data_IF_531809950391
#
_entry.id   IF_531809950391
#
_cell.length_a   1.000
_cell.length_b   1.000
_cell.length_c   1.000
_cell.angle_alpha   90.00
_cell.angle_beta   90.00
_cell.angle_gamma   90.00
#
_symmetry.space_group_name_H-M   'P 1'
#
loop_
_entity.id
_entity.type
_entity.pdbx_description
1 polymer ?
#
# COMPACT_ATOMS: atom_id res chain seq x y z
N UNK A 1 38.62 9.00 3.60
CA UNK A 1 37.49 9.02 5.19
C UNK A 1 36.45 9.17 5.27
N UNK A 2 35.36 8.44 5.30
CA UNK A 2 34.01 8.87 5.20
C UNK A 2 33.38 8.76 6.95
N UNK A 3 32.95 9.97 7.01
CA UNK A 3 32.16 9.62 8.52
C UNK A 3 30.66 9.79 8.77
N UNK A 4 30.12 9.21 9.23
CA UNK A 4 28.37 9.66 9.92
C UNK A 4 28.15 10.05 10.91
N UNK A 5 27.57 10.97 11.11
CA UNK A 5 26.96 12.28 12.15
C UNK A 5 25.95 12.44 12.53
N UNK A 6 25.19 12.19 13.95
CA UNK A 6 24.02 12.19 14.15
C UNK A 6 23.50 13.89 14.83
N UNK A 7 22.88 14.11 14.16
CA UNK A 7 22.39 16.02 14.42
C UNK A 7 21.45 16.45 15.74
N UNK A 8 21.49 14.84 16.30
CA UNK A 8 20.51 15.85 17.79
C UNK A 8 21.23 15.19 18.48
N UNK A 9 21.07 15.47 20.16
CA UNK A 9 21.81 15.36 21.04
C UNK A 9 20.89 14.45 22.11
N UNK A 10 19.52 14.72 21.81
CA UNK A 10 18.80 13.90 22.60
C UNK A 10 16.99 13.24 21.57
N UNK A 11 17.16 11.33 21.07
CA UNK A 11 16.59 11.11 20.63
C UNK A 11 15.13 11.81 21.08
N UNK A 12 13.98 12.35 20.58
CA UNK A 12 13.00 12.44 20.98
C UNK A 12 11.98 11.79 20.04
N UNK A 13 12.34 11.57 18.75
CA UNK A 13 11.57 10.45 17.53
C UNK A 13 12.30 9.45 17.00
N UNK A 14 11.34 7.83 16.61
CA UNK A 14 12.28 7.50 16.18
C UNK A 14 12.68 7.08 14.86
N UNK A 15 12.77 8.63 14.40
CA UNK A 15 13.39 9.21 13.01
C UNK A 15 14.17 9.54 13.38
N UNK A 16 15.58 9.28 13.05
CA UNK A 16 17.12 10.06 13.55
C UNK A 16 17.65 10.68 12.31
N UNK A 17 17.53 12.01 12.06
CA UNK A 17 18.69 12.51 10.95
C UNK A 17 20.18 12.23 11.06
N UNK A 18 20.78 11.36 10.27
CA UNK A 18 22.21 11.18 10.04
C UNK A 18 22.43 12.14 9.10
N UNK A 19 23.83 12.57 8.99
CA UNK A 19 24.64 13.11 8.17
C UNK A 19 25.79 12.33 8.04
N UNK A 20 26.18 12.88 6.54
CA UNK A 20 27.69 12.26 6.42
C UNK A 20 28.36 13.36 5.99
N UNK A 21 29.60 12.96 5.98
CA UNK A 21 31.06 13.90 5.24
C UNK A 21 31.88 12.70 4.89
N UNK A 22 32.21 12.87 4.33
CA UNK A 22 33.42 12.67 2.57
C UNK A 22 34.24 13.90 2.83
N UNK A 23 35.76 13.07 3.00
CA UNK A 23 37.19 13.47 2.53
C UNK A 23 37.07 13.51 1.19
N UNK A 24 38.05 14.87 0.53
CA UNK A 24 38.59 15.25 -0.61
C UNK A 24 38.83 14.17 -1.13
N UNK A 25 40.04 13.60 -0.64
CA UNK A 25 40.52 12.08 -1.44
C UNK A 25 39.74 11.02 -1.74
N UNK A 26 38.25 10.69 -1.28
CA UNK A 26 37.35 9.53 -1.56
C UNK A 26 36.44 10.77 -2.62
N UNK A 27 36.40 11.98 -1.92
CA UNK A 27 35.57 12.13 -3.78
C UNK A 27 36.45 12.55 -4.90
N UNK A 28 37.86 12.55 -4.42
CA UNK A 28 38.00 12.80 -6.27
C UNK A 28 38.98 11.17 -6.29
N UNK A 29 38.15 9.75 -5.82
CA UNK A 29 38.22 8.61 -5.86
C UNK A 29 37.23 8.51 -6.85
N UNK A 30 35.91 8.78 -6.47
CA UNK A 30 34.54 8.97 -7.35
C UNK A 30 35.01 9.36 -8.29
N UNK A 31 35.64 10.74 -8.77
CA UNK A 31 35.70 11.39 -9.37
C UNK A 31 36.36 10.20 -10.94
N UNK A 32 37.45 9.92 -10.27
CA UNK A 32 38.58 9.09 -11.18
C UNK A 32 37.91 7.98 -11.57
N UNK A 33 36.56 7.27 -10.90
CA UNK A 33 36.51 6.12 -11.02
C UNK A 33 35.12 6.11 -12.61
N UNK A 34 34.67 7.46 -12.90
CA UNK A 34 34.13 8.03 -14.03
C UNK A 34 32.80 7.80 -13.65
N UNK A 35 32.34 7.50 -12.26
CA UNK A 35 30.87 6.98 -12.09
C UNK A 35 29.55 7.84 -12.35
N UNK A 36 28.88 7.84 -12.93
CA UNK A 36 27.77 9.37 -13.23
C UNK A 36 26.54 9.37 -12.03
N UNK A 37 26.93 8.55 -10.87
CA UNK A 37 25.81 8.54 -10.27
C UNK A 37 26.81 7.86 -9.26
N UNK A 38 26.42 8.40 -7.79
CA UNK A 38 26.98 8.11 -6.18
C UNK A 38 26.28 8.23 -5.52
N UNK A 39 25.80 6.63 -5.01
CA UNK A 39 24.84 6.43 -3.93
C UNK A 39 25.29 6.01 -2.70
N UNK A 40 24.61 6.59 -1.28
CA UNK A 40 24.75 5.97 -0.10
C UNK A 40 24.06 5.11 0.11
N UNK A 41 24.52 3.84 0.45
CA UNK A 41 23.16 2.42 0.91
C UNK A 41 23.47 2.86 2.60
N UNK A 42 22.60 3.26 2.88
CA UNK A 42 22.66 3.47 4.50
C UNK A 42 21.47 1.68 5.35
N UNK A 43 22.45 1.15 5.38
CA UNK A 43 21.66 -0.24 6.11
C UNK A 43 21.48 -0.38 7.78
N UNK A 44 20.24 -0.50 7.86
CA UNK A 44 19.19 -0.40 8.27
C UNK A 44 18.34 -1.80 8.23
N UNK A 45 17.25 -1.60 8.85
CA UNK A 45 16.15 -2.65 9.00
C UNK A 45 15.33 -2.62 7.56
N UNK A 46 14.85 -1.14 7.16
CA UNK A 46 14.80 -1.29 5.89
C UNK A 46 15.48 -0.88 4.55
N UNK A 47 16.81 -0.89 5.06
CA UNK A 47 18.19 -0.48 3.76
C UNK A 47 17.13 0.77 2.83
N UNK A 48 18.22 1.52 2.98
CA UNK A 48 17.62 3.14 2.46
C UNK A 48 19.15 3.50 1.35
N UNK A 49 18.51 3.32 -0.04
CA UNK A 49 19.53 4.24 -0.66
C UNK A 49 19.15 5.70 -0.85
N UNK A 50 20.72 6.61 -0.88
CA UNK A 50 20.16 8.00 -0.97
C UNK A 50 20.88 8.42 -1.77
N UNK A 51 20.81 9.45 -2.84
CA UNK A 51 21.70 10.13 -3.45
C UNK A 51 23.02 10.89 -2.62
N UNK A 52 24.36 10.34 -2.91
CA UNK A 52 25.58 11.59 -2.11
C UNK A 52 25.19 12.54 -1.81
N UNK A 53 24.49 13.38 -2.39
CA UNK A 53 24.28 14.38 -2.56
C UNK A 53 23.09 15.14 -1.66
N UNK A 54 22.71 14.38 -1.11
CA UNK A 54 21.46 14.72 -0.25
C UNK A 54 22.49 15.02 0.78
N UNK A 55 23.61 14.77 1.76
CA UNK A 55 24.42 15.10 3.02
C UNK A 55 23.93 14.92 3.86
N UNK A 56 22.92 13.48 3.81
CA UNK A 56 22.27 13.20 5.22
C UNK A 56 20.48 12.55 5.10
N UNK A 57 20.11 12.05 6.11
CA UNK A 57 18.56 11.43 5.61
C UNK A 57 18.19 10.91 6.67
N UNK A 58 16.90 10.40 6.76
CA UNK A 58 16.21 9.97 8.02
C UNK A 58 16.24 9.13 7.96
N UNK A 59 17.14 8.07 9.43
CA UNK A 59 16.73 6.69 9.50
C UNK A 59 15.62 6.28 10.34
N UNK A 60 14.36 5.75 9.91
CA UNK A 60 13.06 5.44 10.69
C UNK A 60 13.51 3.58 11.31
N UNK A 61 13.81 3.94 12.57
CA UNK A 61 13.57 2.71 13.47
C UNK A 61 12.30 2.30 13.91
N UNK A 62 12.19 0.31 14.02
CA UNK A 62 11.15 -0.20 14.35
C UNK A 62 10.81 -0.61 15.49
N UNK A 63 12.02 -0.80 16.47
CA UNK A 63 12.19 -0.82 18.03
C UNK A 63 13.34 0.18 18.39
N UNK A 64 12.81 -0.08 20.32
CA UNK A 64 13.83 0.70 20.77
C UNK A 64 14.67 -0.38 21.16
N UNK A 65 16.37 0.17 21.63
CA UNK A 65 16.91 -0.48 21.58
C UNK A 65 18.55 -0.02 21.05
N UNK A 66 19.60 -0.71 21.07
CA UNK A 66 20.78 -0.40 20.96
C UNK A 66 20.55 -1.07 19.03
N UNK A 67 20.60 0.32 18.41
CA UNK A 67 20.75 0.22 16.68
C UNK A 67 21.88 0.07 16.26
N UNK A 68 22.27 -0.52 15.28
CA UNK A 68 23.84 -0.16 14.38
C UNK A 68 23.37 0.42 12.88
N UNK A 69 23.45 1.22 12.72
CA UNK A 69 23.25 1.44 11.44
C UNK A 69 25.25 1.65 10.40
N UNK A 70 24.99 0.83 9.60
CA UNK A 70 26.17 1.18 8.58
C UNK A 70 25.97 2.33 7.57
N UNK A 71 26.49 2.64 6.78
CA UNK A 71 26.48 3.62 5.41
C UNK A 71 27.65 2.90 4.33
N UNK A 72 27.47 2.99 3.34
CA UNK A 72 28.28 2.42 2.53
C UNK A 72 28.28 3.54 1.06
N UNK A 73 29.57 3.69 0.83
CA UNK A 73 29.26 4.65 -0.62
C UNK A 73 29.16 3.95 -1.72
N UNK A 74 28.45 3.64 -2.55
CA UNK A 74 28.49 2.96 -3.80
C UNK A 74 28.36 3.18 -5.37
N UNK A 75 28.98 3.13 -5.75
CA UNK A 75 29.05 3.53 -7.23
C UNK A 75 28.15 2.85 -8.59
N UNK A 76 27.59 3.89 -9.56
CA UNK A 76 26.68 2.88 -10.34
C UNK A 76 27.52 1.75 -10.80
N UNK A 77 28.86 1.63 -11.05
CA UNK A 77 29.26 0.31 -11.64
C UNK A 77 29.08 -0.85 -10.65
N UNK A 78 28.84 -1.02 -8.97
CA UNK A 78 28.65 -1.62 -7.90
C UNK A 78 29.96 -1.75 -6.47
N UNK A 79 30.99 -0.46 -7.50
CA UNK A 79 32.10 -0.51 -6.14
C UNK A 79 31.43 0.04 -5.24
N UNK A 80 32.36 -0.78 -4.41
CA UNK A 80 32.13 0.07 -3.02
C UNK A 80 33.35 0.67 -2.37
N UNK A 81 33.37 1.97 -2.19
CA UNK A 81 34.42 3.03 -1.66
C UNK A 81 34.85 2.88 -0.45
N UNK A 82 33.86 3.49 0.13
CA UNK A 82 33.93 3.64 1.84
C UNK A 82 32.88 3.41 2.35
N UNK A 83 33.14 2.97 3.42
CA UNK A 83 31.95 2.23 4.62
C UNK A 83 32.00 3.31 5.88
N UNK A 84 31.27 3.26 6.47
CA UNK A 84 31.40 3.95 8.09
C UNK A 84 30.05 3.44 8.82
N UNK A 85 30.06 3.24 10.34
CA UNK A 85 29.10 2.84 11.46
C UNK A 85 29.05 3.36 12.30
N UNK A 86 27.79 3.46 12.95
CA UNK A 86 27.52 4.56 14.27
C UNK A 86 26.25 3.69 14.71
N UNK A 87 26.75 3.37 15.97
CA UNK A 87 26.04 2.67 17.10
C UNK A 87 25.24 3.82 18.10
N UNK A 88 23.92 3.68 18.36
CA UNK A 88 23.15 4.52 19.36
C UNK A 88 22.00 3.64 20.19
N UNK A 89 21.47 4.42 21.10
CA UNK A 89 20.49 3.87 22.28
C UNK A 89 19.14 4.50 21.65
N UNK A 90 17.82 3.60 21.02
CA UNK A 90 16.98 4.14 21.02
C UNK A 90 15.83 4.52 22.33
N UNK A 91 15.15 5.09 22.88
CA UNK A 91 14.76 5.15 24.03
C UNK A 91 13.30 4.34 23.81
N UNK A 92 12.50 3.71 24.65
CA UNK A 92 11.18 3.18 23.98
C UNK A 92 10.47 4.05 23.99
N UNK A 93 10.38 5.39 24.40
CA UNK A 93 9.21 6.41 24.48
C UNK A 93 9.28 7.56 23.16
N UNK A 94 10.04 6.94 22.74
CA UNK A 94 10.09 7.51 20.90
C UNK A 94 8.88 6.48 20.09
N UNK A 95 9.13 5.80 20.68
CA UNK A 95 7.28 4.64 19.67
C UNK A 95 6.02 5.01 20.33
N UNK A 96 5.01 5.06 19.38
CA UNK A 96 3.45 5.51 19.88
C UNK A 96 2.95 4.09 20.49
N UNK A 97 2.50 3.67 21.34
CA UNK A 97 1.64 2.92 21.66
C UNK A 97 0.82 1.89 20.81
N UNK A 98 1.07 0.80 20.84
CA UNK A 98 0.27 -0.60 19.92
C UNK A 98 -0.40 0.17 19.50
N UNK A 99 -1.19 -0.03 18.06
CA UNK A 99 -2.00 0.33 17.31
C UNK A 99 -3.05 -0.63 17.58
N UNK A 100 -2.79 -1.54 17.97
CA UNK A 100 -3.88 -3.09 17.98
C UNK A 100 -4.82 -3.09 19.25
N UNK A 101 -4.18 -2.05 20.36
CA UNK A 101 -4.99 -1.28 21.46
C UNK A 101 -6.32 -0.32 21.09
N UNK A 102 -6.62 -0.28 20.07
CA UNK A 102 -7.89 0.89 19.44
C UNK A 102 -8.82 0.23 19.02
N UNK A 103 -10.07 0.58 19.46
CA UNK A 103 -11.32 -0.11 19.02
C UNK A 103 -11.63 0.00 17.87
N UNK A 104 -11.40 1.12 16.67
CA UNK A 104 -11.13 1.65 15.68
C UNK A 104 -10.02 0.59 15.01
N UNK A 105 -9.38 0.12 15.00
CA UNK A 105 -8.26 -1.01 14.42
C UNK A 105 -8.85 -1.79 13.24
N UNK A 106 -9.74 -2.40 14.20
CA UNK A 106 -10.31 -3.43 13.09
C UNK A 106 -11.41 -3.14 11.71
N UNK A 107 -11.82 -1.82 12.13
CA UNK A 107 -12.26 -1.43 11.29
C UNK A 107 -11.63 -0.96 9.83
N UNK A 108 -10.62 -0.04 10.48
CA UNK A 108 -9.56 0.54 9.51
C UNK A 108 -8.73 -0.59 8.32
N UNK A 109 -8.87 -1.61 9.16
CA UNK A 109 -7.73 -3.35 8.79
C UNK A 109 -9.16 -4.01 7.46
N UNK A 110 -10.75 -3.46 7.48
CA UNK A 110 -11.10 -4.45 7.00
C UNK A 110 -11.04 -5.08 5.44
N UNK A 111 -10.30 -3.89 5.19
CA UNK A 111 -10.45 -3.63 3.54
C UNK A 111 -9.09 -3.38 3.27
N UNK A 112 -8.47 -3.69 3.70
CA UNK A 112 -6.74 -2.93 3.25
C UNK A 112 -6.02 -3.69 3.78
N UNK A 113 -5.42 -4.79 3.28
CA UNK A 113 -3.98 -5.28 3.76
C UNK A 113 -2.54 -4.65 2.99
N UNK A 114 -1.59 -4.50 3.34
CA UNK A 114 -0.71 -4.76 4.89
C UNK A 114 -1.47 -3.76 5.54
N UNK A 115 -0.62 -4.23 7.26
CA UNK A 115 -0.94 -3.37 8.34
C UNK A 115 -0.53 -2.32 7.99
N UNK A 116 -0.87 -0.83 8.87
CA UNK A 116 -0.21 0.23 8.78
C UNK A 116 1.14 0.18 9.55
N UNK A 117 2.35 0.63 8.77
CA UNK A 117 3.25 0.43 9.23
C UNK A 117 3.93 1.86 10.46
N UNK A 118 3.07 3.18 9.93
CA UNK A 118 3.24 4.37 10.62
C UNK A 118 2.17 5.59 10.85
N UNK A 119 2.03 6.36 11.90
CA UNK A 119 0.60 6.56 12.26
C UNK A 119 0.28 7.37 11.15
N UNK A 120 0.80 8.03 10.08
CA UNK A 120 0.23 8.60 9.19
C UNK A 120 -0.19 7.55 8.14
N UNK A 121 0.58 6.55 7.68
CA UNK A 121 -0.38 5.85 7.22
C UNK A 121 -1.85 5.02 7.50
N UNK A 122 -1.57 5.21 9.09
CA UNK A 122 -3.43 5.01 9.94
C UNK A 122 -3.85 6.18 9.43
N UNK A 123 -3.33 7.76 9.61
CA UNK A 123 -3.92 8.64 9.46
C UNK A 123 -4.99 8.68 8.06
N UNK A 124 -4.17 8.27 7.02
CA UNK A 124 -4.31 8.28 5.62
C UNK A 124 -5.42 7.31 5.73
N UNK A 125 -5.65 5.81 6.26
CA UNK A 125 -6.58 5.20 6.49
C UNK A 125 -7.50 5.75 6.81
N UNK A 126 -7.60 6.13 7.80
CA UNK A 126 -8.83 6.94 8.33
C UNK A 126 -9.74 7.61 7.88
N UNK A 127 -8.96 8.75 7.07
CA UNK A 127 -9.67 9.47 5.75
C UNK A 127 -10.66 8.53 4.83
N UNK A 128 -10.10 7.58 4.67
CA UNK A 128 -10.58 6.51 3.97
C UNK A 128 -11.67 5.82 4.41
N UNK A 129 -11.57 5.03 5.52
CA UNK A 129 -12.23 4.25 6.47
C UNK A 129 -13.58 4.99 7.11
N UNK A 130 -13.51 6.01 7.01
CA UNK A 130 -15.10 7.09 7.85
C UNK A 130 -15.25 7.73 6.74
N UNK A 131 -14.86 8.13 5.05
CA UNK A 131 -15.58 8.37 4.01
C UNK A 131 -16.00 7.57 3.15
N UNK A 132 -15.28 6.82 2.72
CA UNK A 132 -15.37 5.84 1.62
C UNK A 132 -16.03 4.52 2.36
N UNK A 133 -15.01 3.88 2.56
CA UNK A 133 -15.66 2.75 3.60
C UNK A 133 -16.74 2.37 3.92
N UNK A 134 -17.36 2.91 4.14
CA UNK A 134 -18.91 2.58 4.80
C UNK A 134 -19.86 3.11 3.69
N UNK A 135 -19.29 3.43 2.09
CA UNK A 135 -20.26 3.27 1.35
C UNK A 135 -19.93 2.19 0.37
N UNK A 136 -18.92 1.74 0.24
CA UNK A 136 -18.46 0.47 0.13
C UNK A 136 -18.72 -0.54 0.57
N UNK A 137 -18.70 -0.82 2.06
CA UNK A 137 -19.11 -2.01 2.48
C UNK A 137 -20.84 -1.74 2.63
N UNK A 138 -21.51 -0.71 2.12
CA UNK A 138 -22.92 -0.37 2.30
C UNK A 138 -23.40 -1.37 0.88
N UNK A 139 -22.59 -0.81 -0.46
CA UNK A 139 -22.57 -1.42 -1.27
C UNK A 139 -22.38 -3.08 -1.73
N UNK A 140 -21.53 -3.27 -0.96
CA UNK A 140 -21.08 -4.99 -1.03
C UNK A 140 -21.87 -6.08 -0.20
N UNK A 141 -22.78 -5.32 1.07
CA UNK A 141 -23.70 -5.78 2.06
C UNK A 141 -25.05 -5.86 0.53
N UNK A 142 -25.22 -4.90 0.41
CA UNK A 142 -26.59 -4.41 -0.81
C UNK A 142 -26.42 -5.30 -1.72
N UNK A 143 -25.76 -5.27 -2.49
CA UNK A 143 -25.33 -6.25 -3.35
C UNK A 143 -25.31 -8.35 -3.11
N UNK A 144 -24.60 -7.98 -2.05
CA UNK A 144 -24.76 -10.04 -1.20
C UNK A 144 -26.27 -10.42 -1.58
N UNK A 145 -27.11 -9.09 -0.56
CA UNK A 145 -28.13 -9.40 0.00
C UNK A 145 -29.12 -9.70 -1.26
N UNK A 146 -29.13 -8.65 -2.34
CA UNK A 146 -29.83 -8.89 -3.88
C UNK A 146 -29.62 -10.70 -4.45
N UNK A 147 -28.10 -10.73 -4.49
CA UNK A 147 -27.77 -12.04 -5.08
C UNK A 147 -28.30 -13.21 -4.24
N UNK A 148 -28.13 -12.91 -2.96
CA UNK A 148 -28.70 -14.02 -2.01
C UNK A 148 -30.35 -14.14 -2.70
N UNK A 149 -30.87 -13.31 -2.40
CA UNK A 149 -32.67 -13.43 -2.65
C UNK A 149 -32.88 -13.68 -3.57
N UNK A 150 -32.27 -12.87 -4.96
CA UNK A 150 -32.64 -14.16 -6.09
C UNK A 150 -31.95 -15.62 -5.92
N UNK A 151 -30.92 -16.22 -5.32
CA UNK A 151 -30.66 -17.66 -5.10
C UNK A 151 -31.72 -18.40 -4.47
N UNK A 152 -31.84 -17.42 -3.56
CA UNK A 152 -33.24 -18.25 -2.81
C UNK A 152 -34.32 -18.42 -3.12
N UNK A 153 -35.05 -17.34 -4.13
CA UNK A 153 -36.07 -17.03 -4.92
C UNK A 153 -35.86 -18.14 -6.34
N UNK A 154 -34.56 -18.57 -6.66
CA UNK A 154 -34.67 -19.33 -7.83
C UNK A 154 -34.77 -20.72 -7.11
N UNK A 155 -33.63 -21.31 -5.78
CA UNK A 155 -34.66 -22.39 -5.11
C UNK A 155 -35.84 -22.79 -4.76
N UNK A 156 -35.79 -21.97 -4.51
CA UNK A 156 -37.93 -22.11 -4.10
C UNK A 156 -38.63 -22.54 -4.93
N UNK A 157 -38.61 -21.72 -6.13
CA UNK A 157 -38.89 -21.94 -7.41
C UNK A 157 -38.17 -23.42 -8.29
N UNK A 158 -37.35 -24.07 -7.82
CA UNK A 158 -37.06 -25.58 -7.92
C UNK A 158 -37.52 -26.62 -6.79
N UNK A 159 -38.40 -25.90 -5.94
CA UNK A 159 -39.04 -26.73 -4.99
C UNK A 159 -38.04 -27.41 -3.31
N UNK A 160 -36.49 -26.54 -3.54
CA UNK A 160 -35.69 -27.17 -2.77
C UNK A 160 -36.03 -26.79 -1.02
N UNK A 161 -35.61 -28.13 -0.43
CA UNK A 161 -36.28 -27.63 1.58
C UNK A 161 -34.84 -27.68 1.55
N UNK A 162 -35.07 -27.29 3.40
CA UNK A 162 -33.47 -26.70 4.22
C UNK A 162 -33.07 -25.64 3.78
N UNK A 163 -34.08 -24.55 3.31
CA UNK A 163 -33.26 -23.05 3.36
C UNK A 163 -33.30 -22.56 4.09
N UNK A 164 -31.71 -22.39 4.87
CA UNK A 164 -31.71 -21.59 6.44
C UNK A 164 -32.01 -20.20 5.60
N UNK A 165 -33.19 -19.32 5.78
CA UNK A 165 -32.96 -17.82 5.91
C UNK A 165 -32.64 -17.02 7.02
N UNK A 166 -31.72 -17.63 8.04
CA UNK A 166 -30.47 -17.10 8.97
C UNK A 166 -29.73 -16.65 8.34
N UNK A 167 -28.92 -17.14 7.23
CA UNK A 167 -28.03 -16.97 6.54
C UNK A 167 -27.91 -16.06 5.38
N UNK A 168 -29.06 -15.93 5.11
CA UNK A 168 -29.85 -14.45 4.06
C UNK A 168 -29.68 -12.80 5.12
N UNK A 169 -30.07 -13.14 6.27
CA UNK A 169 -30.22 -11.92 7.17
C UNK A 169 -28.67 -12.30 7.96
N UNK A 170 -28.09 -12.61 8.00
CA UNK A 170 -26.43 -12.82 8.49
C UNK A 170 -25.25 -12.91 7.98
N UNK A 171 -25.12 -12.02 6.65
CA UNK A 171 -24.05 -12.44 5.72
C UNK A 171 -22.73 -12.36 6.79
N UNK A 172 -22.60 -13.65 6.77
CA UNK A 172 -20.98 -14.54 7.74
C UNK A 172 -20.44 -14.97 6.46
N UNK A 173 -19.30 -15.51 7.14
CA UNK A 173 -18.00 -15.55 6.27
C UNK A 173 -18.28 -17.47 6.09
N UNK A 174 -19.20 -18.14 7.19
CA UNK A 174 -18.95 -19.78 7.59
C UNK A 174 -20.46 -20.15 7.51
N UNK A 175 -21.88 -19.19 6.82
CA UNK A 175 -22.86 -19.87 7.04
C UNK A 175 -23.02 -20.67 5.38
N UNK A 176 -23.72 -21.84 5.49
CA UNK A 176 -23.84 -22.17 4.18
C UNK A 176 -25.51 -22.22 4.00
N UNK A 177 -25.84 -21.92 2.67
CA UNK A 177 -27.45 -21.58 2.69
C UNK A 177 -28.21 -22.69 2.65
N UNK A 178 -27.69 -23.89 2.18
CA UNK A 178 -28.78 -25.61 2.28
C UNK A 178 -28.37 -26.24 3.00
N UNK A 179 -28.85 -26.77 4.27
CA UNK A 179 -29.02 -27.56 4.79
C UNK A 179 -29.49 -28.91 4.28
N UNK A 180 -28.84 -29.99 3.81
CA UNK A 180 -28.87 -30.92 2.84
C UNK A 180 -30.51 -31.44 2.69
N UNK A 181 -31.21 -31.19 2.66
CA UNK A 181 -32.40 -31.77 2.06
C UNK A 181 -33.21 -31.70 1.09
N UNK A 182 -33.41 -32.93 0.47
CA UNK A 182 -33.37 -32.88 -0.74
C UNK A 182 -34.49 -31.93 -1.57
N UNK A 183 -35.02 -32.21 -2.72
CA UNK A 183 -35.77 -30.96 -3.35
C UNK A 183 -37.35 -32.15 -3.25
N UNK A 184 -38.36 -31.07 -3.73
CA UNK A 184 -39.79 -31.44 -3.63
C UNK A 184 -39.69 -32.76 -5.09
N UNK A 185 -39.55 -32.04 -5.92
CA UNK A 185 -39.57 -32.14 -6.98
C UNK A 185 -39.32 -33.64 -7.46
N UNK A 186 -37.69 -33.61 -7.08
CA UNK A 186 -36.90 -34.44 -7.12
C UNK A 186 -36.04 -35.37 -5.91
N UNK A 187 -37.10 -36.38 -5.12
CA UNK A 187 -36.73 -36.85 -4.03
C UNK A 187 -35.36 -36.88 -3.65
N UNK A 188 -34.71 -37.68 -4.49
CA UNK A 188 -33.40 -38.33 -4.90
C UNK A 188 -32.11 -38.65 -5.51
N UNK A 189 -31.95 -37.20 -5.41
CA UNK A 189 -30.31 -36.35 -6.20
C UNK A 189 -29.13 -37.10 -5.49
N UNK A 190 -29.50 -38.04 -6.20
CA UNK A 190 -27.17 -38.50 -5.07
C UNK A 190 -26.67 -37.98 -5.91
N UNK A 191 -26.27 -36.78 -6.20
CA UNK A 191 -24.51 -36.12 -6.60
C UNK A 191 -25.12 -35.33 -8.21
N UNK A 192 -24.15 -34.56 -9.04
CA UNK A 192 -23.63 -33.39 -8.30
C UNK A 192 -23.65 -32.84 -9.54
N UNK A 193 -25.64 -32.24 -9.47
CA UNK A 193 -25.97 -31.18 -11.02
C UNK A 193 -25.49 -29.96 -10.42
N UNK A 194 -24.81 -29.58 -8.79
CA UNK A 194 -24.61 -28.05 -8.53
C UNK A 194 -23.70 -27.54 -9.88
N UNK A 195 -22.47 -28.40 -10.16
CA UNK A 195 -21.87 -27.72 -11.63
C UNK A 195 -22.85 -27.54 -12.37
N UNK A 196 -23.40 -28.14 -12.72
CA UNK A 196 -24.52 -27.87 -14.36
C UNK A 196 -25.22 -26.23 -14.27
N UNK A 197 -26.06 -26.40 -13.00
CA UNK A 197 -26.48 -25.26 -12.82
C UNK A 197 -25.55 -24.03 -13.40
N UNK A 198 -24.42 -24.11 -11.95
CA UNK A 198 -23.60 -23.04 -12.00
C UNK A 198 -22.85 -22.75 -13.78
N UNK A 199 -23.02 -23.65 -14.68
CA UNK A 199 -22.40 -23.71 -15.65
C UNK A 199 -23.33 -23.37 -17.05
N UNK A 200 -25.16 -23.54 -16.24
CA UNK A 200 -25.77 -22.78 -17.32
C UNK A 200 -25.88 -21.35 -17.11
N UNK A 201 -25.52 -20.97 -15.74
CA UNK A 201 -25.94 -19.51 -14.94
C UNK A 201 -25.13 -18.00 -15.98
N UNK A 202 -23.94 -18.35 -16.33
CA UNK A 202 -23.96 -17.15 -17.57
C UNK A 202 -24.21 -16.93 -18.64
N UNK A 203 -24.65 -17.90 -19.34
CA UNK A 203 -25.31 -18.39 -20.27
C UNK A 203 -27.08 -17.84 -20.10
N UNK A 204 -27.64 -17.96 -18.89
CA UNK A 204 -29.36 -17.65 -18.80
C UNK A 204 -28.57 -16.52 -18.54
N UNK A 205 -28.24 -15.98 -17.65
CA UNK A 205 -27.65 -14.52 -17.86
C UNK A 205 -27.77 -13.66 -18.95
N UNK A 206 -26.81 -14.06 -19.86
CA UNK A 206 -27.01 -13.33 -21.40
C UNK A 206 -28.13 -13.64 -22.03
N UNK A 207 -28.55 -14.86 -21.92
CA UNK A 207 -30.32 -14.93 -22.48
C UNK A 207 -31.16 -13.74 -21.89
N UNK A 208 -31.12 -13.80 -20.63
CA UNK A 208 -31.57 -12.92 -19.64
C UNK A 208 -31.44 -11.23 -20.43
N UNK A 209 -30.41 -11.04 -20.79
CA UNK A 209 -29.63 -9.85 -21.25
C UNK A 209 -30.23 -9.79 -22.90
N UNK A 210 -30.15 -10.36 -23.28
CA UNK A 210 -30.69 -10.98 -24.76
C UNK A 210 -32.20 -10.24 -24.83
N UNK A 211 -33.05 -10.83 -24.42
CA UNK A 211 -34.29 -10.73 -24.25
C UNK A 211 -34.36 -9.22 -23.80
N UNK A 212 -34.05 -8.50 -22.77
CA UNK A 212 -33.83 -7.30 -22.27
C UNK A 212 -34.00 -6.35 -23.38
N UNK A 213 -32.40 -6.62 -24.07
CA UNK A 213 -32.47 -5.62 -24.87
C UNK A 213 -33.37 -5.85 -26.06
N UNK A 214 -33.97 -7.02 -26.55
CA UNK A 214 -34.91 -7.21 -27.21
C UNK A 214 -36.51 -6.69 -26.73
N UNK A 215 -36.77 -6.84 -25.73
CA UNK A 215 -38.20 -6.57 -25.25
C UNK A 215 -37.96 -4.93 -24.82
N UNK A 216 -36.80 -3.77 -24.59
CA UNK A 216 -36.62 -2.54 -24.46
C UNK A 216 -36.48 -1.67 -25.88
N UNK A 217 -36.51 -2.47 -26.88
CA UNK A 217 -36.71 -1.72 -28.12
C UNK A 217 -38.03 -1.07 -28.59
N UNK A 218 -39.50 -1.72 -28.15
CA UNK A 218 -40.35 -0.80 -28.41
C UNK A 218 -41.03 0.11 -27.16
N UNK A 219 -40.36 0.42 -26.13
CA UNK A 219 -41.28 1.04 -25.03
C UNK A 219 -40.20 1.77 -23.98
N UNK A 220 -40.15 2.54 -23.39
CA UNK A 220 -39.20 3.11 -22.50
C UNK A 220 -39.24 2.54 -20.91
N UNK A 221 -38.86 0.79 -20.99
CA UNK A 221 -39.06 0.01 -19.64
C UNK A 221 -37.18 0.26 -19.21
N UNK A 222 -37.82 0.61 -17.83
CA UNK A 222 -36.53 0.75 -16.90
C UNK A 222 -35.25 -0.53 -16.66
N UNK A 223 -35.78 -2.00 -17.34
CA UNK A 223 -34.82 -3.13 -17.09
C UNK A 223 -33.72 -2.80 -18.54
N UNK A 224 -34.00 -2.45 -19.70
CA UNK A 224 -33.18 -1.69 -20.82
C UNK A 224 -31.97 -0.73 -20.38
N UNK A 225 -32.47 -0.08 -19.48
CA UNK A 225 -31.53 1.20 -18.33
C UNK A 225 -30.32 0.65 -17.90
N UNK A 226 -30.86 -0.13 -16.73
CA UNK A 226 -30.53 -0.95 -15.88
C UNK A 226 -29.33 -1.59 -16.14
N UNK A 227 -29.75 -2.69 -17.40
CA UNK A 227 -28.54 -3.13 -17.88
C UNK A 227 -27.28 -2.78 -19.17
N UNK A 228 -28.16 -1.61 -19.35
CA UNK A 228 -26.87 -0.62 -20.32
C UNK A 228 -25.79 0.04 -18.97
N UNK A 229 -26.63 0.23 -17.54
CA UNK A 229 -26.48 0.74 -16.54
C UNK A 229 -24.98 -0.10 -15.82
N UNK A 230 -25.34 -1.48 -16.26
CA UNK A 230 -24.43 -2.20 -15.60
C UNK A 230 -23.18 -2.68 -16.39
N UNK A 231 -23.70 -2.86 -17.46
CA UNK A 231 -22.74 -2.83 -18.62
C UNK A 231 -20.95 -1.74 -18.17
N UNK A 232 -21.92 -0.10 -18.37
CA UNK A 232 -21.00 0.86 -18.17
C UNK A 232 -20.15 0.78 -17.02
N UNK A 233 -20.89 0.23 -15.95
CA UNK A 233 -19.66 0.64 -14.94
C UNK A 233 -19.19 -0.64 -14.82
N UNK A 234 -19.03 -1.67 -15.72
CA UNK A 234 -18.09 -2.64 -15.71
C UNK A 234 -17.09 -2.46 -16.57
N UNK A 235 -17.56 -1.76 -17.74
CA UNK A 235 -16.47 -1.56 -18.60
C UNK A 235 -15.34 0.06 -17.81
N UNK A 236 -15.91 0.73 -17.01
CA UNK A 236 -15.36 1.94 -16.55
C UNK A 236 -14.78 0.98 -15.71
N UNK A 237 -14.82 0.13 -14.97
CA UNK A 237 -13.94 -0.26 -13.90
C UNK A 237 -12.53 -1.04 -15.15
N UNK A 238 -12.97 -1.70 -15.78
CA UNK A 238 -11.56 -2.59 -17.07
C UNK A 238 -10.90 -0.66 -17.38
N UNK A 239 -11.50 0.40 -17.82
CA UNK A 239 -10.50 1.55 -18.36
C UNK A 239 -9.57 1.84 -16.92
N UNK A 240 -10.22 2.09 -15.85
CA UNK A 240 -9.52 2.63 -14.75
C UNK A 240 -8.28 1.53 -14.09
N UNK A 241 -8.40 0.17 -14.24
CA UNK A 241 -7.65 -0.82 -14.28
C UNK A 241 -6.19 -0.52 -15.16
N UNK A 242 -6.32 -0.07 -16.73
CA UNK A 242 -5.65 0.08 -17.77
C UNK A 242 -4.96 0.93 -17.40
N UNK A 243 -5.70 2.50 -16.76
CA UNK A 243 -5.03 3.89 -16.71
C UNK A 243 -3.89 3.41 -15.21
N UNK A 244 -4.02 2.84 -14.40
CA UNK A 244 -3.27 2.37 -13.47
C UNK A 244 -2.12 1.71 -13.76
N UNK A 245 -2.14 1.28 -14.65
CA UNK A 245 -0.86 0.01 -15.54
C UNK A 245 -0.27 0.88 -16.10
N UNK A 246 -0.80 1.88 -16.80
CA UNK A 246 -0.17 2.59 -17.86
C UNK A 246 0.52 3.68 -17.15
N UNK A 247 0.00 4.28 -16.09
CA UNK A 247 0.92 5.22 -15.06
C UNK A 247 1.87 4.89 -14.28
N UNK A 248 2.16 3.80 -13.85
CA UNK A 248 3.04 2.86 -13.42
C UNK A 248 4.00 2.91 -14.38
N UNK A 249 4.11 3.03 -15.33
CA UNK A 249 5.65 2.60 -16.34
C UNK A 249 5.90 3.50 -16.39
N UNK A 250 5.83 5.32 -16.36
CA UNK A 250 6.07 6.27 -16.87
C UNK A 250 6.76 7.01 -15.04
N UNK A 251 5.86 6.25 -13.75
CA UNK A 251 6.57 6.66 -12.79
C UNK A 251 8.05 6.21 -13.02
N UNK A 252 8.36 4.88 -13.23
CA UNK A 252 9.75 4.59 -13.34
C UNK A 252 10.46 4.87 -13.88
N UNK A 253 10.11 5.79 -15.40
CA UNK A 253 11.33 6.86 -15.63
C UNK A 253 11.63 8.15 -14.89
N UNK A 254 10.40 8.69 -14.76
CA UNK A 254 11.22 9.85 -13.30
C UNK A 254 11.80 9.27 -12.39
N UNK A 255 11.79 8.18 -11.66
CA UNK A 255 13.06 8.30 -10.70
C UNK A 255 14.24 8.14 -11.36
N UNK A 256 14.67 7.40 -12.38
CA UNK A 256 16.19 6.99 -12.98
C UNK A 256 16.46 8.24 -13.19
N UNK A 257 15.70 9.39 -13.53
CA UNK A 257 16.27 10.64 -14.20
C UNK A 257 16.73 11.66 -12.31
N UNK A 258 15.85 11.26 -11.15
CA UNK A 258 16.69 11.91 -10.04
C UNK A 258 17.78 11.38 -8.99
N UNK A 259 18.54 10.00 -10.05
CA UNK A 259 19.43 9.78 -9.32
C UNK A 259 21.34 10.76 -10.15
N UNK A 260 20.86 11.59 -10.95
CA UNK A 260 22.18 12.20 -11.76
C UNK A 260 22.84 12.79 -10.64
N UNK A 261 23.77 12.41 -10.67
CA UNK A 261 24.98 13.56 -10.05
C UNK A 261 24.57 14.62 -9.85
N UNK A 262 24.99 15.19 -8.66
CA UNK A 262 25.11 16.50 -8.41
C UNK A 262 26.17 17.60 -9.24
N UNK A 263 25.74 18.76 -9.35
CA UNK A 263 26.42 19.79 -9.62
C UNK A 263 27.62 20.00 -8.33
N UNK A 264 28.73 20.27 -9.17
CA UNK A 264 30.62 20.58 -8.65
C UNK A 264 29.86 21.27 -7.18
N UNK A 265 29.26 22.24 -6.89
CA UNK A 265 28.94 23.51 -5.84
C UNK A 265 28.50 22.59 -4.77
N UNK A 266 27.59 21.52 -5.17
CA UNK A 266 26.30 20.60 -4.18
C UNK A 266 27.62 19.33 -3.39
N UNK A 267 29.10 19.07 -4.36
CA UNK A 267 29.31 18.15 -3.48
C UNK A 267 30.52 18.63 -2.39
N UNK A 268 30.69 20.36 -2.59
CA UNK A 268 31.58 20.90 -1.70
C UNK A 268 31.06 21.22 -0.28
N UNK A 269 29.92 21.14 -0.14
CA UNK A 269 28.65 20.88 1.18
C UNK A 269 29.12 19.68 2.25
N UNK A 270 29.75 18.82 0.93
CA UNK A 270 30.03 17.58 1.70
C UNK A 270 31.19 16.90 2.50
N UNK A 271 31.77 18.27 2.28
CA UNK A 271 33.29 17.96 2.97
C UNK A 271 33.45 17.90 4.14
N UNK A 272 34.02 17.13 4.68
CA UNK A 272 34.17 17.18 6.29
C UNK A 272 35.28 18.05 6.49
N UNK A 273 34.88 19.61 7.25
CA UNK A 273 35.68 20.56 8.32
C UNK A 273 35.80 20.18 9.80
N UNK A 274 36.72 21.26 10.08
CA UNK A 274 37.49 21.02 11.40
C UNK A 274 36.31 20.86 12.39
N UNK A 275 35.27 21.15 12.23
CA UNK A 275 34.11 21.83 13.30
C UNK A 275 32.89 20.37 13.18
N UNK A 276 33.40 18.76 12.00
CA UNK A 276 32.07 18.39 11.83
C UNK A 276 31.81 18.79 10.31
N UNK A 277 30.42 18.13 9.81
CA UNK A 277 29.51 18.12 8.45
C UNK A 277 29.09 20.07 8.63
N UNK A 278 29.51 20.97 7.31
CA UNK A 278 29.25 21.82 7.23
C UNK A 278 27.77 22.38 7.38
N UNK A 279 26.83 22.38 8.64
CA UNK A 279 26.03 22.79 8.57
C UNK A 279 24.64 23.23 7.23
N UNK A 280 24.42 23.32 6.40
CA UNK A 280 24.35 23.91 4.95
C UNK A 280 23.15 25.02 5.91
N UNK A 281 23.66 26.42 4.93
CA UNK A 281 22.87 27.31 5.78
C UNK A 281 21.11 27.38 5.13
N UNK A 282 20.81 26.46 4.01
CA UNK A 282 19.52 25.76 3.79
C UNK A 282 19.58 24.64 3.80
N UNK A 283 18.57 23.79 4.81
CA UNK A 283 18.77 22.91 4.33
C UNK A 283 17.63 22.56 3.13
N UNK A 284 17.72 21.41 2.33
CA UNK A 284 16.50 21.35 1.13
C UNK A 284 15.77 21.36 2.01
N UNK A 285 14.49 21.55 1.34
CA UNK A 285 12.59 21.51 1.39
C UNK A 285 12.67 19.76 1.41
N UNK A 286 12.54 19.28 0.66
CA UNK A 286 12.54 17.71 1.09
C UNK A 286 13.19 16.94 2.14
N UNK A 287 14.52 17.82 2.90
CA UNK A 287 14.90 16.97 4.30
C UNK A 287 13.97 17.70 5.19
N UNK A 288 13.40 19.14 5.41
CA UNK A 288 12.86 19.60 6.07
C UNK A 288 11.23 19.49 6.25
N UNK A 289 10.78 18.70 4.88
CA UNK A 289 9.56 18.02 4.86
C UNK A 289 9.95 16.46 5.58
N UNK A 290 10.96 15.84 5.29
CA UNK A 290 10.52 14.58 6.22
C UNK A 290 11.23 14.51 7.83
N UNK A 291 11.81 16.24 7.90
CA UNK A 291 12.05 16.10 9.54
C UNK A 291 10.23 16.38 9.98
N UNK A 292 9.89 17.43 9.62
CA UNK A 292 8.32 17.47 9.57
C UNK A 292 7.44 16.22 9.66
N UNK A 293 7.66 15.24 9.11
CA UNK A 293 6.87 14.01 8.55
C UNK A 293 7.55 13.25 9.68
N UNK A 294 8.78 13.34 10.28
CA UNK A 294 9.27 11.92 11.40
C UNK A 294 8.19 12.87 12.76
N UNK A 295 8.26 13.53 12.91
CA UNK A 295 7.71 14.43 13.68
C UNK A 295 6.21 14.30 14.08
N UNK A 296 6.05 14.41 12.51
CA UNK A 296 3.75 13.72 12.95
C UNK A 296 3.80 12.08 12.56
N UNK A 297 4.67 11.43 11.79
CA UNK A 297 4.35 9.72 11.44
C UNK A 297 5.26 9.07 12.24
N UNK A 298 4.99 8.51 13.51
CA UNK A 298 6.28 8.06 14.04
C UNK A 298 5.77 6.63 13.22
N UNK A 299 6.45 5.76 13.53
CA UNK A 299 6.57 4.25 13.04
C UNK A 299 6.06 3.74 14.00
N UNK A 300 5.21 2.53 14.18
CA UNK A 300 4.89 1.79 15.32
C UNK A 300 5.80 0.52 15.45
N UNK A 301 5.50 0.12 17.29
CA UNK A 301 7.02 -0.97 17.64
C UNK A 301 6.22 -1.84 16.69
N UNK A 302 7.23 -2.75 15.87
CA UNK A 302 7.01 -3.80 15.41
C UNK A 302 7.25 -5.16 16.71
#
# INVERSE_FOLDING_TARGET
>A
MFELHVDVQEIQNPSVPIRWCVDKATLDAIKASGAKTALVHVYCADGHTVPLSDGGTYVSFRQPGLEHVSAEIVTDKGDRIAKAEINFMIPAECFPKPVQERWDYPWLTMMIDPAPHDECALRRRRLFAYTVQPVVVGAVLTIRYVVSLVIVTVMLLMGMRGIDWRANLRPGPSDSLIENDGSIFLPRWKTPLRYLCLAFMPLLLLIVVGIGMLVGLDGADSFGFALACLFTVFSGVTLVNLIMDATGTAAKKLEEAKYALPDEAALNYLLCGDGGPATPARRPIKLRYRALKAKVCRPFKA
#
